data_IF_367035415834
#
_entry.id   IF_367035415834
#
_cell.length_a   1.000
_cell.length_b   1.000
_cell.length_c   1.000
_cell.angle_alpha   90.00
_cell.angle_beta   90.00
_cell.angle_gamma   90.00
#
_symmetry.space_group_name_H-M   'P 1'
#
loop_
_entity.id
_entity.type
_entity.pdbx_description
1 polymer ?
#
# COMPACT_ATOMS: atom_id res chain seq x y z
N UNK A 1 -11.73 8.66 2.85
CA UNK A 1 -10.49 9.52 2.84
C UNK A 1 -9.71 9.11 4.38
N UNK A 2 -8.54 8.65 3.99
CA UNK A 2 -7.67 8.01 5.46
C UNK A 2 -7.56 8.88 6.80
N UNK A 3 -7.66 8.64 7.49
CA UNK A 3 -7.75 9.48 9.03
C UNK A 3 -6.78 8.94 9.67
N UNK A 4 -5.96 8.08 9.68
CA UNK A 4 -5.08 7.02 10.32
C UNK A 4 -4.68 7.97 11.57
N UNK A 5 -3.83 8.86 10.74
CA UNK A 5 -3.32 9.93 11.74
C UNK A 5 -3.93 10.26 12.80
N UNK A 6 -5.20 10.76 12.93
CA UNK A 6 -5.79 11.31 13.88
C UNK A 6 -6.51 10.16 14.77
N UNK A 7 -6.33 8.89 14.62
CA UNK A 7 -7.16 7.53 15.27
C UNK A 7 -5.76 6.40 15.62
N UNK A 8 -5.50 6.63 15.40
CA UNK A 8 -4.38 5.17 15.35
C UNK A 8 -3.08 5.37 16.64
N UNK A 9 -3.51 4.90 17.86
CA UNK A 9 -2.55 5.08 19.07
C UNK A 9 -0.89 4.20 18.65
N UNK A 10 -1.04 3.98 17.60
CA UNK A 10 0.58 3.31 17.36
C UNK A 10 1.55 4.23 16.52
N UNK A 11 0.78 5.45 16.06
CA UNK A 11 1.66 6.68 15.20
C UNK A 11 1.77 7.60 16.43
N UNK A 12 2.09 7.75 17.53
CA UNK A 12 2.14 8.52 19.00
C UNK A 12 3.63 8.52 18.45
N UNK A 13 4.56 8.40 18.36
CA UNK A 13 6.23 8.97 18.16
C UNK A 13 6.68 8.26 17.09
N UNK A 14 6.17 8.60 15.83
CA UNK A 14 5.93 8.46 13.98
C UNK A 14 5.54 10.10 13.75
N UNK A 15 6.33 10.10 12.75
CA UNK A 15 5.94 11.05 11.93
C UNK A 15 5.19 10.84 10.55
N UNK A 16 4.44 11.66 10.33
CA UNK A 16 3.40 10.90 9.25
C UNK A 16 3.49 11.72 8.38
N UNK A 17 3.67 11.36 6.76
CA UNK A 17 3.37 12.44 5.75
C UNK A 17 2.30 11.39 5.01
N UNK A 18 1.76 12.53 4.19
CA UNK A 18 0.49 12.65 3.64
C UNK A 18 0.71 13.11 2.01
N UNK A 19 1.00 12.54 0.84
CA UNK A 19 1.09 12.97 -0.41
C UNK A 19 -0.47 12.80 -1.27
N UNK A 20 -0.96 13.40 -1.57
CA UNK A 20 -1.92 13.18 -2.48
C UNK A 20 -2.48 14.52 -3.15
N UNK A 21 -3.45 14.82 -3.90
CA UNK A 21 -3.54 15.98 -4.48
C UNK A 21 -4.11 16.94 -3.96
N UNK A 22 -3.50 18.50 -4.44
CA UNK A 22 -4.15 19.65 -3.79
C UNK A 22 -5.30 19.63 -3.41
N UNK A 23 -6.33 19.53 -4.35
CA UNK A 23 -7.39 19.49 -4.12
C UNK A 23 -8.10 18.26 -3.16
N UNK A 24 -7.52 17.34 -2.79
CA UNK A 24 -8.00 16.20 -1.83
C UNK A 24 -7.25 16.53 -0.60
N UNK A 25 -6.49 17.62 -0.28
CA UNK A 25 -5.97 17.50 0.89
C UNK A 25 -6.32 18.78 1.76
N UNK A 26 -6.82 19.53 0.84
CA UNK A 26 -7.47 21.05 0.74
C UNK A 26 -9.07 20.40 1.27
N UNK A 27 -9.82 19.67 0.59
CA UNK A 27 -11.12 19.37 0.78
C UNK A 27 -10.84 18.24 2.50
N UNK A 28 -10.08 17.26 2.41
CA UNK A 28 -10.03 16.08 3.51
C UNK A 28 -9.50 17.34 4.74
N UNK A 29 -9.06 19.07 4.92
CA UNK A 29 -8.76 19.44 5.92
C UNK A 29 -10.22 20.20 5.96
N UNK A 30 -10.97 20.68 5.30
CA UNK A 30 -12.26 21.03 5.16
C UNK A 30 -13.03 20.43 6.19
N UNK A 31 -13.26 19.43 5.76
CA UNK A 31 -13.72 18.19 6.49
C UNK A 31 -13.60 18.00 7.50
N UNK A 32 -12.52 17.63 7.77
CA UNK A 32 -12.07 17.49 9.21
C UNK A 32 -12.22 18.58 10.37
N UNK A 33 -12.06 20.02 9.92
CA UNK A 33 -12.17 21.39 10.46
C UNK A 33 -13.55 21.35 10.86
N UNK A 34 -14.73 21.08 9.97
CA UNK A 34 -16.37 20.77 9.89
C UNK A 34 -16.45 19.81 11.51
N UNK A 35 -16.24 18.75 10.74
CA UNK A 35 -16.69 17.55 11.91
C UNK A 35 -15.80 17.24 13.14
N UNK A 36 -14.67 18.01 13.30
CA UNK A 36 -14.06 17.86 14.83
C UNK A 36 -14.29 18.99 15.70
N UNK A 37 -14.57 20.06 15.00
CA UNK A 37 -14.64 21.64 15.37
C UNK A 37 -13.57 22.37 16.01
N UNK A 38 -12.10 21.72 15.32
CA UNK A 38 -10.97 21.73 16.11
C UNK A 38 -10.61 21.17 17.50
N UNK A 39 -11.69 20.68 17.73
CA UNK A 39 -11.20 19.44 18.97
C UNK A 39 -10.69 18.42 19.11
N UNK A 40 -9.59 17.70 17.61
CA UNK A 40 -9.15 16.40 17.82
C UNK A 40 -7.67 17.14 17.05
N UNK A 41 -6.79 16.69 18.02
CA UNK A 41 -5.48 16.88 17.30
C UNK A 41 -5.01 15.42 16.79
N UNK A 42 -4.25 15.31 16.01
CA UNK A 42 -3.40 13.67 15.25
C UNK A 42 -2.98 13.52 16.31
N UNK A 43 -3.19 12.09 16.52
CA UNK A 43 -2.57 11.24 17.13
C UNK A 43 -1.00 10.73 16.79
N UNK A 44 -0.69 11.42 15.70
CA UNK A 44 0.74 11.05 15.45
C UNK A 44 1.58 12.45 16.09
N UNK A 45 2.89 11.51 15.90
CA UNK A 45 4.13 12.57 16.45
C UNK A 45 3.70 14.27 15.44
N UNK A 46 3.86 13.99 14.54
CA UNK A 46 3.96 14.85 13.17
C UNK A 46 2.91 14.14 12.28
N UNK A 47 1.99 15.32 11.61
CA UNK A 47 1.70 15.66 10.46
C UNK A 47 1.47 16.40 9.03
N UNK A 48 2.70 15.87 8.23
CA UNK A 48 3.20 16.63 7.06
C UNK A 48 2.39 16.37 6.07
N UNK A 49 1.58 17.17 4.99
CA UNK A 49 0.93 17.13 3.72
C UNK A 49 1.44 17.57 2.73
N UNK A 50 2.07 16.68 1.94
CA UNK A 50 2.60 17.19 0.84
C UNK A 50 1.58 17.42 -0.51
N UNK A 51 1.41 18.43 -1.04
CA UNK A 51 0.69 18.57 -2.50
C UNK A 51 1.66 18.26 -3.44
N UNK A 52 1.63 16.85 -3.97
CA UNK A 52 2.07 16.38 -4.71
C UNK A 52 1.11 14.98 -5.52
N UNK A 53 1.64 14.89 -6.80
CA UNK A 53 1.45 13.83 -7.71
C UNK A 53 2.29 12.73 -7.64
N UNK A 54 1.87 11.78 -7.30
CA UNK A 54 2.66 10.55 -7.15
C UNK A 54 3.07 9.93 -8.60
N UNK A 55 2.31 10.00 -9.82
CA UNK A 55 2.86 9.77 -11.17
C UNK A 55 4.22 10.93 -11.50
N UNK A 56 4.12 12.11 -11.16
CA UNK A 56 5.03 12.94 -11.42
C UNK A 56 6.66 12.61 -10.97
N UNK A 57 7.76 13.11 -11.29
CA UNK A 57 9.01 12.62 -10.86
C UNK A 57 9.29 13.40 -10.04
N UNK A 58 8.76 14.44 -9.41
CA UNK A 58 9.64 15.49 -8.24
C UNK A 58 9.05 15.18 -7.18
N UNK A 59 7.81 13.90 -7.19
CA UNK A 59 7.10 14.11 -5.40
C UNK A 59 7.75 13.31 -4.56
N UNK A 60 9.03 12.49 -4.57
CA UNK A 60 9.90 12.48 -3.56
C UNK A 60 10.59 13.41 -3.25
N UNK A 61 11.23 14.11 -4.03
CA UNK A 61 12.11 15.26 -3.56
C UNK A 61 10.65 16.33 -3.09
N UNK A 62 9.52 16.31 -3.50
CA UNK A 62 8.68 17.03 -2.84
C UNK A 62 8.79 16.78 -1.25
N UNK A 63 8.67 15.39 -1.19
CA UNK A 63 8.75 14.41 0.38
C UNK A 63 9.86 14.88 1.01
N UNK A 64 11.19 14.81 0.70
CA UNK A 64 12.72 15.38 0.87
C UNK A 64 12.19 16.66 1.61
N UNK A 65 12.20 17.73 0.93
CA UNK A 65 12.12 18.96 0.92
C UNK A 65 11.09 19.24 2.32
N UNK A 66 10.33 18.52 2.51
CA UNK A 66 9.08 18.94 3.81
C UNK A 66 9.79 17.92 4.66
N UNK A 67 11.12 17.60 5.10
CA UNK A 67 12.05 17.18 6.15
C UNK A 67 11.43 15.47 6.26
N UNK A 68 11.12 14.58 5.39
CA UNK A 68 11.72 13.36 5.08
C UNK A 68 13.05 12.91 4.91
N UNK A 69 13.42 11.92 5.92
CA UNK A 69 14.65 11.71 5.88
C UNK A 69 15.02 10.59 5.38
N UNK A 70 15.27 9.77 3.96
CA UNK A 70 15.59 8.27 3.31
C UNK A 70 16.20 7.21 4.22
N UNK A 71 16.76 7.76 4.88
CA UNK A 71 18.06 6.73 6.01
C UNK A 71 16.72 6.51 7.19
N UNK A 72 16.45 6.74 7.67
CA UNK A 72 15.05 6.27 8.71
C UNK A 72 14.14 4.84 8.47
N UNK A 73 14.37 4.14 8.87
CA UNK A 73 12.57 3.12 8.68
C UNK A 73 11.59 3.49 8.87
N UNK A 74 11.32 3.46 7.84
CA UNK A 74 10.05 3.97 6.61
C UNK A 74 8.77 3.23 6.46
N UNK A 75 7.78 2.64 6.72
CA UNK A 75 6.43 2.44 6.11
C UNK A 75 5.93 3.24 5.35
N UNK A 76 5.97 2.23 4.35
CA UNK A 76 5.27 3.63 3.12
C UNK A 76 4.14 2.37 2.92
N UNK A 77 2.77 3.13 2.30
CA UNK A 77 1.16 2.81 2.01
C UNK A 77 0.58 2.91 1.69
N UNK A 78 0.38 2.01 0.02
CA UNK A 78 -0.05 2.44 -1.02
C UNK A 78 -1.81 1.37 -0.92
N UNK A 79 -2.47 1.91 -0.08
CA UNK A 79 -4.03 1.49 -0.09
C UNK A 79 -4.57 2.37 -1.56
N UNK A 80 -5.47 1.57 -2.30
CA UNK A 80 -6.56 1.78 -2.98
C UNK A 80 -5.84 2.75 -4.21
N UNK A 81 -4.56 2.59 -4.46
CA UNK A 81 -3.78 3.94 -5.61
C UNK A 81 -3.20 2.82 -6.89
N UNK A 82 -2.68 2.09 -6.27
CA UNK A 82 -1.46 1.16 -7.57
C UNK A 82 -2.17 0.97 -8.66
N UNK A 83 -3.11 0.48 -8.14
CA UNK A 83 -4.17 -0.23 -9.78
C UNK A 83 -4.90 0.93 -10.77
N UNK A 84 -4.71 2.37 -10.15
CA UNK A 84 -5.39 3.22 -11.04
C UNK A 84 -3.88 4.30 -11.81
N UNK A 85 -2.83 3.97 -11.56
CA UNK A 85 -1.48 4.10 -12.45
C UNK A 85 -1.36 3.80 -13.51
N UNK A 86 -0.87 4.63 -14.44
CA UNK A 86 -0.33 3.86 -15.71
C UNK A 86 1.09 2.86 -15.52
N UNK A 87 1.03 1.77 -15.75
CA UNK A 87 2.05 0.55 -16.03
C UNK A 87 3.80 1.53 -15.11
N UNK A 88 4.15 2.23 -16.31
CA UNK A 88 5.29 2.89 -16.13
C UNK A 88 5.42 3.73 -14.43
N UNK A 89 4.40 4.33 -14.58
CA UNK A 89 4.57 5.43 -13.31
C UNK A 89 4.09 4.37 -12.02
N UNK A 90 3.56 3.34 -11.74
CA UNK A 90 3.05 2.62 -10.96
C UNK A 90 4.60 1.79 -10.02
N UNK A 91 5.69 1.04 -11.53
CA UNK A 91 6.78 0.75 -11.67
C UNK A 91 7.67 1.61 -11.08
N UNK A 92 7.63 3.35 -11.35
CA UNK A 92 8.59 4.33 -10.83
C UNK A 92 8.10 4.47 -9.66
N UNK A 93 7.02 4.21 -8.92
CA UNK A 93 6.63 4.41 -8.00
C UNK A 93 7.27 3.34 -6.84
N UNK A 94 7.01 2.09 -6.94
CA UNK A 94 7.39 1.41 -6.89
C UNK A 94 8.90 0.90 -6.28
N UNK A 95 9.94 1.42 -7.65
CA UNK A 95 11.06 1.10 -7.80
C UNK A 95 11.63 2.46 -7.02
N UNK A 96 11.75 3.54 -6.59
CA UNK A 96 11.47 4.72 -5.71
C UNK A 96 11.60 3.86 -4.03
N UNK A 97 10.11 3.82 -3.86
CA UNK A 97 10.38 3.24 -2.07
C UNK A 97 11.13 1.88 -2.42
N UNK A 98 11.45 1.06 -3.31
CA UNK A 98 11.95 0.14 -3.50
C UNK A 98 13.78 0.24 -2.81
N UNK A 99 14.19 1.40 -3.31
CA UNK A 99 15.70 2.09 -3.38
C UNK A 99 16.13 2.27 -2.06
N UNK A 100 15.03 2.53 -1.42
CA UNK A 100 15.66 2.70 0.39
C UNK A 100 15.65 1.95 1.05
N UNK A 101 15.49 0.60 -0.01
CA UNK A 101 15.41 -0.46 0.94
C UNK A 101 17.22 -0.73 1.07
N UNK A 102 18.13 0.29 0.43
CA UNK A 102 19.42 -0.23 0.43
C UNK A 102 19.86 1.30 1.76
N UNK A 103 19.33 1.84 1.82
CA UNK A 103 19.87 2.78 2.68
C UNK A 103 19.38 2.31 4.29
N UNK A 104 18.07 1.68 4.93
CA UNK A 104 17.57 1.63 5.93
C UNK A 104 15.88 0.75 5.95
N UNK A 105 15.64 0.31 6.84
CA UNK A 105 14.82 -0.74 6.67
C UNK A 105 13.28 -0.31 6.35
N UNK A 106 13.14 -0.56 4.92
CA UNK A 106 11.58 0.15 4.21
C UNK A 106 10.73 -0.80 4.12
N UNK A 107 9.64 -1.14 4.73
CA UNK A 107 8.34 -1.96 4.56
C UNK A 107 7.47 -1.18 3.80
N UNK A 108 6.64 -1.95 2.22
CA UNK A 108 5.56 -1.38 1.90
C UNK A 108 4.38 -1.88 1.68
N UNK A 109 3.38 -1.62 2.66
CA UNK A 109 1.92 -2.11 2.55
C UNK A 109 1.59 -1.47 1.20
N UNK A 110 0.69 -2.45 0.59
CA UNK A 110 -0.23 -2.39 -0.52
C UNK A 110 -1.03 -3.20 -1.08
N UNK A 111 -1.87 -2.89 -2.09
CA UNK A 111 -3.05 -3.73 -2.67
C UNK A 111 -2.73 -3.46 -3.80
N UNK A 112 -2.90 -5.19 -4.45
CA UNK A 112 -2.31 -5.20 -6.00
C UNK A 112 -3.57 -5.99 -6.28
N UNK A 113 -4.21 -5.69 -7.45
CA UNK A 113 -5.04 -6.49 -8.44
C UNK A 113 -4.58 -7.42 -9.16
N UNK A 114 -4.99 -8.50 -9.52
CA UNK A 114 -4.52 -9.27 -10.84
C UNK A 114 -5.33 -9.15 -11.97
N UNK A 115 -4.60 -9.56 -13.16
CA UNK A 115 -5.03 -9.07 -14.55
C UNK A 115 -6.74 -9.16 -14.77
N UNK A 116 -7.06 -10.11 -14.40
CA UNK A 116 -8.52 -10.41 -14.47
C UNK A 116 -9.50 -9.17 -13.46
N UNK A 117 -9.44 -8.61 -12.55
CA UNK A 117 -9.78 -8.34 -11.79
C UNK A 117 -9.95 -6.48 -12.42
N UNK A 118 -9.09 -6.15 -12.70
CA UNK A 118 -8.41 -4.96 -13.64
C UNK A 118 -9.55 -4.63 -14.68
N UNK A 119 -10.57 -5.91 -15.41
CA UNK A 119 -11.75 -6.09 -16.36
C UNK A 119 -12.88 -6.37 -15.96
N UNK A 120 -13.17 -6.60 -14.31
CA UNK A 120 -14.16 -6.64 -14.07
C UNK A 120 -14.64 -5.51 -13.76
N UNK A 121 -14.12 -3.99 -13.73
CA UNK A 121 -14.52 -2.60 -14.01
C UNK A 121 -14.98 -2.57 -15.58
N UNK A 122 -16.36 -2.17 -15.63
CA UNK A 122 -17.09 -1.08 -17.21
C UNK A 122 -16.07 0.21 -17.35
N UNK A 123 -15.56 0.92 -16.43
CA UNK A 123 -15.05 2.00 -16.38
C UNK A 123 -13.37 1.81 -17.16
N UNK A 124 -12.83 0.85 -17.62
CA UNK A 124 -11.80 0.88 -17.82
C UNK A 124 -10.69 2.02 -17.00
N UNK A 125 -11.09 1.99 -15.83
CA UNK A 125 -10.46 3.06 -15.28
C UNK A 125 -8.50 2.56 -14.52
N UNK A 126 -8.22 0.96 -14.73
CA UNK A 126 -7.22 0.56 -13.92
C UNK A 126 -6.16 0.32 -15.01
N UNK A 127 -4.79 0.46 -14.71
CA UNK A 127 -3.81 0.42 -15.77
C UNK A 127 -2.71 -0.26 -15.06
N UNK A 128 -3.02 -0.76 -13.64
CA UNK A 128 -2.03 -1.65 -13.63
C UNK A 128 -2.47 -3.13 -12.36
N UNK A 129 -1.47 -3.82 -12.76
CA UNK A 129 -1.99 -5.38 -12.21
C UNK A 129 -0.42 -5.93 -11.53
N UNK A 130 -0.80 -6.55 -10.80
CA UNK A 130 0.12 -8.00 -11.11
C UNK A 130 -0.38 -9.56 -10.59
N UNK A 131 -0.18 -10.33 -11.45
CA UNK A 131 -1.06 -11.64 -10.73
C UNK A 131 -0.23 -12.41 -9.74
N UNK A 132 1.36 -11.74 -9.47
CA UNK A 132 2.09 -12.72 -8.91
C UNK A 132 3.41 -11.33 -7.79
N UNK A 133 2.95 -10.97 -7.19
CA UNK A 133 3.48 -9.41 -6.62
C UNK A 133 4.59 -9.97 -5.68
N UNK A 134 4.76 -11.68 -5.23
CA UNK A 134 5.70 -12.17 -4.62
C UNK A 134 7.07 -11.77 -5.64
N UNK A 135 6.81 -12.39 -6.55
CA UNK A 135 7.49 -12.48 -8.28
C UNK A 135 8.14 -10.88 -8.12
N UNK A 136 7.44 -10.18 -8.48
CA UNK A 136 7.42 -8.77 -8.90
C UNK A 136 8.11 -8.35 -8.14
N UNK A 137 8.20 -8.24 -6.93
CA UNK A 137 8.72 -7.34 -5.76
C UNK A 137 10.18 -7.24 -5.41
N UNK A 138 10.39 -8.64 -5.14
CA UNK A 138 12.02 -9.18 -5.34
C UNK A 138 12.94 -8.70 -6.46
N UNK A 139 12.23 -8.11 -7.62
CA UNK A 139 13.08 -7.55 -8.76
C UNK A 139 13.14 -6.13 -8.43
N UNK A 140 12.28 -5.44 -7.77
CA UNK A 140 13.13 -4.07 -7.70
C UNK A 140 13.70 -4.02 -6.14
N UNK A 141 13.78 -4.73 -5.60
CA UNK A 141 14.93 -4.99 -4.47
C UNK A 141 14.32 -5.07 -2.70
N UNK A 142 13.12 -5.55 -3.10
CA UNK A 142 12.41 -5.95 -1.74
C UNK A 142 12.90 -7.71 -1.72
N UNK A 143 13.59 -7.79 -0.17
CA UNK A 143 14.34 -9.31 0.19
C UNK A 143 12.93 -10.36 0.86
N UNK A 144 11.74 -9.62 1.24
CA UNK A 144 10.86 -10.35 1.71
C UNK A 144 9.63 -9.91 1.19
N UNK A 145 8.65 -10.89 0.51
CA UNK A 145 7.40 -10.09 0.12
C UNK A 145 6.51 -11.58 0.96
N UNK A 146 4.92 -10.80 1.82
CA UNK A 146 4.03 -12.10 2.24
C UNK A 146 2.81 -11.91 1.93
N UNK A 147 1.75 -12.10 1.36
CA UNK A 147 0.83 -12.32 0.33
C UNK A 147 -0.62 -12.55 1.25
N UNK A 148 -1.29 -11.40 1.91
CA UNK A 148 -2.33 -11.44 1.92
C UNK A 148 -3.42 -11.70 1.53
N UNK A 149 -4.83 -12.50 1.61
CA UNK A 149 -6.35 -12.21 1.15
C UNK A 149 -7.10 -11.43 1.94
N UNK A 150 -8.26 -10.87 1.35
CA UNK A 150 -9.97 -11.18 2.16
C UNK A 150 -10.10 -12.59 2.32
N UNK A 151 -10.30 -12.65 3.84
CA UNK A 151 -10.09 -13.94 4.57
C UNK A 151 -9.64 -15.15 4.40
N UNK A 152 -8.27 -14.94 4.24
CA UNK A 152 -7.31 -15.45 4.76
C UNK A 152 -7.22 -15.21 6.83
N UNK A 153 -6.78 -16.43 7.59
CA UNK A 153 -6.74 -16.23 8.76
C UNK A 153 -6.21 -14.72 9.16
N UNK A 154 -5.01 -14.99 9.15
CA UNK A 154 -4.42 -13.06 8.85
C UNK A 154 -5.18 -11.94 8.70
N UNK A 155 -6.12 -12.14 7.81
CA UNK A 155 -6.90 -11.00 6.95
C UNK A 155 -8.37 -10.74 6.91
N UNK A 156 -8.80 -12.22 8.09
CA UNK A 156 -10.55 -12.28 7.90
C UNK A 156 -10.79 -10.80 9.26
N UNK A 157 -10.30 -10.43 10.12
CA UNK A 157 -10.46 -9.79 11.40
C UNK A 157 -11.86 -10.03 11.59
N UNK A 158 -11.91 -11.45 12.21
CA UNK A 158 -12.98 -11.95 12.46
C UNK A 158 -14.52 -11.40 11.93
N UNK A 159 -14.95 -11.23 10.90
CA UNK A 159 -15.14 -10.70 9.92
C UNK A 159 -16.19 -11.42 9.37
N UNK A 160 -15.29 -13.01 8.91
CA UNK A 160 -15.74 -14.14 8.38
C UNK A 160 -15.87 -15.63 9.10
N UNK A 161 -16.24 -15.03 10.13
CA UNK A 161 -16.39 -16.06 11.14
C UNK A 161 -18.05 -16.00 11.09
N UNK A 162 -18.43 -16.58 9.95
CA UNK A 162 -20.02 -17.48 9.97
C UNK A 162 -19.98 -18.60 10.25
N UNK A 163 -20.82 -19.45 10.69
CA UNK A 163 -20.30 -21.13 10.19
C UNK A 163 -21.34 -21.59 9.25
N UNK A 164 -22.38 -20.98 8.76
CA UNK A 164 -22.88 -20.83 7.82
C UNK A 164 -22.63 -19.91 6.74
N UNK A 165 -21.36 -19.28 6.94
CA UNK A 165 -20.88 -18.93 5.08
C UNK A 165 -19.76 -20.32 4.79
N UNK A 166 -20.31 -19.89 3.16
CA UNK A 166 -19.10 -20.95 2.49
C UNK A 166 -17.78 -20.18 2.11
N UNK A 167 -17.57 -19.60 2.61
CA UNK A 167 -16.49 -18.77 2.82
C UNK A 167 -14.75 -19.47 2.64
N UNK A 168 -15.02 -20.36 3.84
CA UNK A 168 -13.74 -21.67 3.31
C UNK A 168 -13.78 -22.31 2.07
N UNK A 169 -15.09 -22.78 1.85
CA UNK A 169 -15.38 -23.71 0.47
C UNK A 169 -15.11 -22.58 -0.72
N UNK A 170 -15.39 -21.39 -0.76
CA UNK A 170 -15.16 -20.53 -2.09
C UNK A 170 -13.78 -20.08 -1.95
N UNK A 171 -13.07 -20.04 -0.97
CA UNK A 171 -11.78 -19.69 -0.55
C UNK A 171 -10.68 -20.72 -1.66
N UNK A 172 -10.99 -21.78 -1.72
CA UNK A 172 -10.62 -23.06 -2.28
C UNK A 172 -10.81 -22.80 -4.09
N UNK A 173 -11.67 -22.34 -4.26
CA UNK A 173 -12.24 -21.96 -6.06
C UNK A 173 -11.40 -21.71 -6.51
N UNK A 174 -11.15 -21.97 -7.73
CA UNK A 174 -10.43 -21.03 -8.44
C UNK A 174 -11.22 -19.84 -9.08
N UNK A 175 -10.17 -18.56 -8.80
CA UNK A 175 -10.94 -17.11 -8.98
C UNK A 175 -10.58 -17.08 -10.44
N UNK A 176 -9.37 -17.60 -11.14
CA UNK A 176 -9.22 -17.18 -12.25
C UNK A 176 -8.42 -18.71 -13.18
N UNK A 177 -8.19 -18.75 -14.65
CA UNK A 177 -7.80 -20.33 -15.25
C UNK A 177 -6.41 -20.33 -14.36
N UNK A 178 -5.66 -19.26 -14.25
CA UNK A 178 -4.34 -18.52 -14.52
C UNK A 178 -4.03 -19.09 -12.44
N UNK A 179 -2.97 -20.41 -11.97
CA UNK A 179 -2.49 -21.23 -11.10
C UNK A 179 -0.86 -20.50 -10.66
N UNK A 180 -0.81 -20.21 -9.26
CA UNK A 180 0.55 -19.67 -8.99
C UNK A 180 1.82 -20.60 -9.71
N UNK A 181 2.67 -20.12 -9.54
CA UNK A 181 3.49 -21.05 -10.95
C UNK A 181 4.33 -22.14 -9.92
N UNK A 182 4.49 -21.59 -8.57
CA UNK A 182 5.36 -22.42 -7.21
C UNK A 182 4.41 -23.23 -6.76
N UNK A 183 3.37 -22.84 -6.29
CA UNK A 183 2.91 -23.57 -5.60
C UNK A 183 1.09 -24.16 -6.04
N UNK A 184 0.82 -23.82 -7.30
CA UNK A 184 -0.21 -24.21 -7.77
C UNK A 184 -1.34 -23.77 -7.71
N UNK A 185 -1.54 -23.08 -6.57
CA UNK A 185 -2.41 -22.50 -5.94
C UNK A 185 -3.43 -21.36 -6.70
N UNK A 186 -4.60 -21.12 -6.62
CA UNK A 186 -5.24 -20.39 -7.75
C UNK A 186 -5.12 -18.91 -7.83
N UNK A 187 -4.78 -17.92 -8.61
CA UNK A 187 -4.10 -16.26 -8.72
C UNK A 187 -5.55 -15.94 -8.14
N UNK A 188 -5.38 -14.95 -7.11
CA UNK A 188 -6.47 -14.39 -6.47
C UNK A 188 -6.42 -12.78 -6.75
N UNK A 189 -7.91 -12.34 -6.58
CA UNK A 189 -8.42 -10.74 -7.31
C UNK A 189 -8.00 -9.56 -6.30
N UNK A 190 -7.61 -10.05 -5.32
CA UNK A 190 -7.17 -9.10 -4.61
C UNK A 190 -5.82 -9.15 -3.53
N UNK A 191 -4.59 -9.02 -3.59
CA UNK A 191 -3.10 -9.31 -2.61
C UNK A 191 -3.49 -8.18 -1.52
N UNK A 192 -3.22 -8.35 -0.61
CA UNK A 192 -2.51 -7.73 0.61
C UNK A 192 -1.50 -7.97 0.59
N UNK A 193 -0.54 -6.47 0.51
CA UNK A 193 1.14 -7.22 0.25
C UNK A 193 1.37 -6.54 1.28
N UNK A 194 2.29 -7.28 1.74
CA UNK A 194 3.51 -6.35 2.65
C UNK A 194 4.57 -7.04 2.37
N UNK A 195 5.47 -6.02 1.89
CA UNK A 195 6.97 -6.06 1.40
C UNK A 195 8.30 -5.61 2.07
N UNK A 196 9.55 -6.35 1.94
CA UNK A 196 10.15 -5.41 3.29
C UNK A 196 11.75 -5.89 2.61
N UNK A 197 12.20 -4.67 2.67
CA UNK A 197 13.84 -4.98 2.97
C UNK A 197 14.66 -3.76 3.74
N UNK A 198 15.95 -4.40 4.10
CA UNK A 198 16.73 -3.58 4.48
C UNK A 198 18.52 -3.65 4.10
N UNK A 199 19.02 -2.69 4.50
CA UNK A 199 20.28 -2.74 3.93
C UNK A 199 21.07 -4.07 4.46
N UNK A 200 21.99 -5.15 3.35
CA UNK A 200 22.39 -5.89 3.92
C UNK A 200 23.47 -5.66 4.58
N UNK A 201 23.50 -6.48 5.89
CA UNK A 201 24.48 -6.22 7.17
C UNK A 201 25.60 -7.05 6.33
N UNK A 202 26.59 -6.38 6.35
CA UNK A 202 28.28 -6.63 5.84
C UNK A 202 28.82 -7.46 7.12
N UNK A 203 28.79 -8.43 7.39
CA UNK A 203 29.52 -9.34 8.61
C UNK A 203 30.88 -8.99 8.46
N UNK A 204 31.27 -8.20 9.44
CA UNK A 204 32.60 -7.95 8.92
C UNK A 204 33.32 -9.17 9.73
#
# INVERSE_FOLDING_TARGET
MDTRAYRLSCLKESDVYEIDFPEVLEMKETLLQTAINNSINPQSKSLTRIAADMREEDWFKKLQSSGFIPEKNTVWILEGIIYYLPHSQAMGVLKTIADNCSLTKTVLLADFMNKQSTTLSSSNSFHFYSDWPDHLLPTLGFSEVNLSQIGDPDADYGLLHDPLNLFNKLRGVPRSFQNHPDDGTPCCRLYLVQASGSPKTISS
#
